data_IF_436417735789
#
_entry.id   IF_436417735789
#
_cell.length_a   1.000
_cell.length_b   1.000
_cell.length_c   1.000
_cell.angle_alpha   90.00
_cell.angle_beta   90.00
_cell.angle_gamma   90.00
#
_symmetry.space_group_name_H-M   'P 1'
#
loop_
_entity.id
_entity.type
_entity.pdbx_description
1 polymer ?
#
# COMPACT_ATOMS: atom_id res chain seq x y z
N UNK A 1 -33.62 -16.00 5.44
CA UNK A 1 -32.56 -14.78 5.15
C UNK A 1 -31.16 -14.86 4.64
N UNK A 2 -31.52 -14.49 2.73
CA UNK A 2 -30.59 -14.94 2.10
C UNK A 2 -29.25 -13.78 2.59
N UNK A 3 -28.14 -14.26 3.11
CA UNK A 3 -26.89 -13.57 2.79
C UNK A 3 -26.48 -13.42 2.10
N UNK A 4 -26.86 -11.85 1.68
CA UNK A 4 -25.96 -11.25 -0.06
C UNK A 4 -24.65 -11.69 0.16
N UNK A 5 -23.70 -11.98 -0.27
CA UNK A 5 -22.38 -12.19 -0.13
C UNK A 5 -22.10 -10.73 -0.78
N UNK A 6 -21.10 -9.84 0.28
CA UNK A 6 -20.78 -8.66 -0.21
C UNK A 6 -20.28 -9.28 -1.48
N UNK A 7 -19.89 -8.60 -2.66
CA UNK A 7 -18.98 -8.61 -3.60
C UNK A 7 -17.86 -7.67 -3.33
N UNK A 8 -17.33 -8.46 -2.65
CA UNK A 8 -15.82 -8.03 -2.58
C UNK A 8 -14.65 -8.67 -3.53
N UNK A 9 -15.41 -8.44 -5.14
CA UNK A 9 -14.93 -8.27 -5.97
C UNK A 9 -14.84 -6.99 -6.78
N UNK A 10 -15.26 -5.75 -5.69
CA UNK A 10 -14.60 -4.50 -5.73
C UNK A 10 -12.98 -4.79 -4.91
N UNK A 11 -12.50 -6.11 -5.11
CA UNK A 11 -10.81 -5.83 -5.21
C UNK A 11 -10.33 -4.93 -5.97
N UNK A 12 -9.59 -3.92 -5.31
CA UNK A 12 -8.92 -3.39 -5.76
C UNK A 12 -8.55 -3.17 -7.12
N UNK A 13 -9.38 -1.84 -8.13
CA UNK A 13 -8.38 -1.74 -9.21
C UNK A 13 -6.92 -1.67 -9.01
N UNK A 14 -6.21 -2.50 -9.38
CA UNK A 14 -4.78 -2.67 -9.57
C UNK A 14 -4.31 -1.23 -10.65
N UNK A 15 -5.33 -0.57 -10.82
CA UNK A 15 -5.50 1.09 -11.97
C UNK A 15 -5.33 2.30 -10.88
N UNK A 16 -5.47 1.90 -9.37
CA UNK A 16 -5.44 2.84 -8.47
C UNK A 16 -4.31 3.29 -8.06
N UNK A 17 -3.90 4.78 -8.41
CA UNK A 17 -2.47 5.54 -8.85
C UNK A 17 -2.01 5.30 -7.11
N UNK A 18 -2.59 4.75 -6.02
CA UNK A 18 -1.77 4.13 -5.12
C UNK A 18 -0.78 3.27 -5.21
N UNK A 19 -1.55 2.07 -5.36
CA UNK A 19 -0.96 0.86 -5.83
C UNK A 19 0.40 1.34 -6.57
N UNK A 20 0.00 2.33 -8.17
CA UNK A 20 1.07 2.10 -9.01
C UNK A 20 2.48 2.73 -8.25
N UNK A 21 2.09 4.19 -7.27
CA UNK A 21 3.21 4.61 -6.87
C UNK A 21 3.97 4.10 -5.80
N UNK A 22 3.06 3.12 -4.97
CA UNK A 22 3.94 1.99 -3.87
C UNK A 22 4.55 1.21 -4.78
N UNK A 23 4.27 0.77 -5.96
CA UNK A 23 5.06 -0.11 -6.71
C UNK A 23 6.65 0.50 -7.67
N UNK A 24 6.11 1.78 -7.72
CA UNK A 24 7.21 2.59 -8.38
C UNK A 24 8.38 2.86 -7.26
N UNK A 25 7.89 2.86 -6.39
CA UNK A 25 8.17 3.30 -4.94
C UNK A 25 9.67 2.32 -4.53
N UNK A 26 9.10 0.94 -4.52
CA UNK A 26 9.78 -0.24 -3.99
C UNK A 26 10.43 -0.83 -5.33
N UNK A 27 9.96 -0.63 -6.92
CA UNK A 27 11.23 -0.72 -7.75
C UNK A 27 12.31 0.27 -7.54
N UNK A 28 12.41 1.67 -7.21
CA UNK A 28 13.59 2.46 -6.93
C UNK A 28 14.62 2.49 -6.25
N UNK A 29 13.46 1.83 -4.64
CA UNK A 29 14.43 1.28 -4.08
C UNK A 29 15.44 0.14 -4.39
N UNK A 30 14.99 -1.47 -4.72
CA UNK A 30 15.81 -2.18 -5.32
C UNK A 30 16.16 -1.90 -6.35
N UNK A 31 16.17 -1.43 -7.67
CA UNK A 31 16.99 -0.54 -8.54
C UNK A 31 18.43 0.22 -8.02
N UNK A 32 18.37 1.20 -6.20
CA UNK A 32 19.16 1.64 -6.17
C UNK A 32 19.92 0.51 -5.19
N UNK A 33 19.67 -0.27 -4.76
CA UNK A 33 20.45 -1.59 -3.92
C UNK A 33 20.96 -2.37 -4.93
N UNK A 34 20.81 -2.31 -5.81
CA UNK A 34 21.27 -3.69 -7.46
C UNK A 34 22.51 -2.79 -7.86
N UNK A 35 21.86 -1.25 -7.61
CA UNK A 35 23.11 -0.22 -8.11
C UNK A 35 24.44 -0.10 -7.30
N UNK A 36 24.34 -0.78 -6.15
CA UNK A 36 25.02 -0.50 -4.68
C UNK A 36 24.97 0.60 -4.02
N UNK A 37 23.89 1.26 -4.07
CA UNK A 37 23.49 2.63 -3.44
C UNK A 37 23.36 2.21 -2.12
N UNK A 38 24.26 2.86 -0.92
CA UNK A 38 23.77 2.51 0.44
C UNK A 38 23.72 3.57 1.07
N UNK A 39 23.75 3.35 2.65
CA UNK A 39 23.25 4.44 3.56
C UNK A 39 22.13 5.24 3.35
N UNK A 40 22.81 6.30 3.30
CA UNK A 40 20.96 7.64 3.78
C UNK A 40 20.71 7.45 2.60
N UNK A 41 20.53 7.49 1.41
CA UNK A 41 19.88 7.80 0.53
C UNK A 41 18.96 6.12 0.50
N UNK A 42 19.90 5.05 0.47
CA UNK A 42 19.37 3.74 0.11
C UNK A 42 17.93 3.98 1.51
N UNK A 43 18.31 4.28 2.78
CA UNK A 43 17.29 4.06 3.72
C UNK A 43 15.78 4.71 3.20
N UNK A 44 16.04 6.18 2.85
CA UNK A 44 15.51 7.26 2.09
C UNK A 44 14.32 6.96 1.42
N UNK A 45 14.99 5.67 0.66
CA UNK A 45 14.43 4.99 -0.80
C UNK A 45 13.22 4.12 -0.08
N UNK A 46 13.72 3.51 1.10
CA UNK A 46 12.91 2.04 1.81
C UNK A 46 11.94 2.89 2.57
N UNK A 47 12.10 3.79 3.49
CA UNK A 47 11.23 4.60 4.13
C UNK A 47 10.08 4.90 3.47
N UNK A 48 10.27 5.54 2.11
CA UNK A 48 9.10 6.19 0.90
C UNK A 48 8.51 5.14 0.62
N UNK A 49 8.98 3.84 0.61
CA UNK A 49 8.22 2.73 -0.21
C UNK A 49 7.43 2.08 1.47
N UNK A 50 7.95 1.74 2.29
CA UNK A 50 7.55 1.45 3.29
C UNK A 50 5.51 2.32 3.90
N UNK A 51 6.16 3.61 3.49
CA UNK A 51 4.98 4.44 3.51
C UNK A 51 3.84 4.26 2.67
N UNK A 52 4.17 3.97 1.44
CA UNK A 52 3.60 4.08 0.69
C UNK A 52 2.80 2.63 0.78
N UNK A 53 3.53 1.91 1.06
CA UNK A 53 2.69 0.67 1.06
C UNK A 53 1.59 0.62 2.92
N UNK A 54 2.22 1.46 3.49
CA UNK A 54 1.26 1.83 4.76
C UNK A 54 -0.20 2.01 3.67
N UNK A 55 0.08 3.44 3.19
CA UNK A 55 -1.15 4.30 2.56
C UNK A 55 -2.03 3.47 1.81
N UNK A 56 -1.66 1.99 1.08
CA UNK A 56 -2.24 1.02 0.28
C UNK A 56 -2.79 0.44 1.05
N UNK A 57 -2.28 0.30 2.41
CA UNK A 57 -3.10 -0.76 3.40
C UNK A 57 -4.00 -0.15 4.09
N UNK A 58 -4.09 0.55 4.70
CA UNK A 58 -4.90 1.65 5.29
C UNK A 58 -5.72 2.09 4.75
N UNK A 59 -6.04 2.25 3.26
CA UNK A 59 -6.82 2.40 2.47
C UNK A 59 -8.02 1.30 2.05
N UNK A 60 -7.30 0.12 1.81
CA UNK A 60 -7.90 -1.33 2.10
C UNK A 60 -8.52 -1.52 3.29
N UNK A 61 -8.20 -1.18 3.95
CA UNK A 61 -8.95 -1.68 5.41
C UNK A 61 -10.04 -0.48 6.09
N UNK A 62 -10.26 0.79 5.38
CA UNK A 62 -10.95 1.85 5.18
C UNK A 62 -12.08 1.43 3.79
N UNK A 63 -11.18 0.71 2.56
CA UNK A 63 -12.63 0.35 1.84
C UNK A 63 -13.09 -0.96 1.97
N UNK A 64 -12.63 -1.70 2.62
CA UNK A 64 -13.31 -2.79 3.07
C UNK A 64 -14.47 -2.44 4.46
N UNK A 65 -14.53 -1.80 4.87
CA UNK A 65 -15.47 -1.31 5.98
C UNK A 65 -14.90 -1.90 7.24
N UNK A 66 -14.41 -2.02 7.60
CA UNK A 66 -13.88 -2.59 9.44
C UNK A 66 -14.69 -1.26 10.04
N UNK A 67 -15.20 -1.28 10.76
CA UNK A 67 -16.03 0.19 12.00
C UNK A 67 -14.58 -0.01 12.50
N UNK A 68 -14.06 1.61 12.32
CA UNK A 68 -12.84 2.29 13.40
C UNK A 68 -13.60 1.98 15.02
N UNK A 69 -13.03 1.34 16.03
CA UNK A 69 -13.42 0.79 17.14
C UNK A 69 -13.77 2.37 17.62
N UNK A 70 -14.93 2.83 17.85
CA UNK A 70 -15.13 4.19 18.43
C UNK A 70 -14.26 4.26 19.60
N UNK A 71 -13.89 4.99 19.49
CA UNK A 71 -13.23 5.79 20.98
C UNK A 71 -13.71 6.26 22.02
N UNK A 72 -14.19 5.85 22.97
CA UNK A 72 -14.95 6.35 24.04
C UNK A 72 -13.91 6.56 25.15
#
# INVERSE_FOLDING_TARGET
>A
MTMKRRDHSKALRADDPMYTEAIEAMKRYHQAQADGLSGTELERLRLIAEQQFQAVTDYQLGALGRPAPKTH
#
